data_IF_056896591566
#
_entry.id   IF_056896591566
#
_cell.length_a   1.000
_cell.length_b   1.000
_cell.length_c   1.000
_cell.angle_alpha   90.00
_cell.angle_beta   90.00
_cell.angle_gamma   90.00
#
_symmetry.space_group_name_H-M   'P 1'
#
loop_
_entity.id
_entity.type
_entity.pdbx_description
1 polymer ?
#
# COMPACT_ATOMS: atom_id res chain seq x y z
N UNK A 1 25.20 -10.88 6.38
CA UNK A 1 24.42 -11.25 7.98
C UNK A 1 24.13 -12.28 7.62
N UNK A 2 22.67 -12.41 6.62
CA UNK A 2 21.67 -13.88 6.90
C UNK A 2 22.78 -14.96 6.76
N UNK A 3 23.78 -15.19 6.28
CA UNK A 3 24.68 -16.17 5.98
C UNK A 3 25.27 -16.36 7.35
N UNK A 4 26.33 -15.69 7.96
CA UNK A 4 27.56 -15.45 8.97
C UNK A 4 26.43 -15.58 10.11
N UNK A 5 25.28 -15.11 10.45
CA UNK A 5 24.36 -14.29 11.70
C UNK A 5 23.24 -14.92 11.62
N UNK A 6 22.79 -15.70 10.85
CA UNK A 6 21.46 -16.27 10.59
C UNK A 6 20.32 -16.11 12.34
N UNK A 7 21.14 -15.55 13.26
CA UNK A 7 20.11 -15.61 14.24
C UNK A 7 19.56 -14.30 14.85
N UNK A 8 20.42 -13.00 14.18
CA UNK A 8 20.48 -11.73 14.49
C UNK A 8 19.49 -11.45 13.57
N UNK A 9 18.63 -10.69 14.95
CA UNK A 9 17.13 -10.19 14.24
C UNK A 9 17.05 -9.56 13.57
N UNK A 10 18.06 -8.07 14.63
CA UNK A 10 18.09 -6.98 13.83
C UNK A 10 18.41 -6.58 12.26
N UNK A 11 19.27 -7.75 11.71
CA UNK A 11 19.82 -7.63 10.94
C UNK A 11 18.97 -8.61 9.54
N UNK A 12 18.26 -9.48 10.07
CA UNK A 12 17.00 -9.84 9.17
C UNK A 12 16.34 -8.57 8.51
N UNK A 13 15.58 -7.93 9.61
CA UNK A 13 14.55 -7.47 9.82
C UNK A 13 15.09 -6.39 8.25
N UNK A 14 16.09 -5.63 8.95
CA UNK A 14 16.74 -4.67 8.16
C UNK A 14 16.56 -4.94 7.10
N UNK A 15 17.24 -5.92 6.25
CA UNK A 15 17.37 -6.82 4.97
C UNK A 15 16.41 -7.79 4.87
N UNK A 16 14.84 -7.61 5.14
CA UNK A 16 13.50 -7.85 5.01
C UNK A 16 12.98 -6.94 4.75
N UNK A 17 13.12 -5.85 5.18
CA UNK A 17 12.53 -4.19 4.80
C UNK A 17 13.55 -3.67 3.74
N UNK A 18 14.32 -4.11 3.55
CA UNK A 18 15.11 -3.06 2.44
C UNK A 18 14.65 -3.98 1.05
N UNK A 19 14.58 -5.16 1.11
CA UNK A 19 13.68 -5.98 -0.03
C UNK A 19 12.54 -5.77 -0.20
N UNK A 20 11.47 -5.35 0.77
CA UNK A 20 10.39 -4.37 0.68
C UNK A 20 10.17 -3.50 -0.48
N UNK A 21 10.81 -2.35 0.26
CA UNK A 21 10.97 -1.00 -0.09
C UNK A 21 11.81 -1.09 -1.44
N UNK A 22 12.72 -2.14 -1.93
CA UNK A 22 13.17 -1.94 -3.56
C UNK A 22 12.54 -3.32 -4.19
N UNK A 23 10.98 -3.25 -3.85
CA UNK A 23 10.54 -4.22 -4.87
C UNK A 23 10.45 -5.66 -4.87
N UNK A 24 11.63 -6.12 -4.53
CA UNK A 24 12.49 -7.71 -4.42
C UNK A 24 11.58 -8.42 -3.71
N UNK A 25 10.19 -8.52 -3.76
CA UNK A 25 8.99 -9.77 -3.02
C UNK A 25 10.09 -11.19 -2.77
N UNK A 26 10.41 -11.81 -3.99
CA UNK A 26 10.94 -12.88 -4.05
C UNK A 26 12.50 -13.26 -3.06
N UNK A 27 13.03 -11.97 -3.28
CA UNK A 27 14.34 -12.39 -2.13
C UNK A 27 13.58 -11.67 -0.79
N UNK A 28 12.57 -10.93 -0.46
CA UNK A 28 11.88 -10.63 0.80
C UNK A 28 11.55 -12.16 1.28
N UNK A 29 10.84 -12.90 0.83
CA UNK A 29 10.54 -14.44 1.30
C UNK A 29 11.43 -15.05 1.49
N UNK A 30 12.30 -15.37 0.38
CA UNK A 30 13.89 -16.32 0.47
C UNK A 30 14.63 -16.16 1.40
N UNK A 31 14.72 -14.89 1.92
CA UNK A 31 15.63 -14.09 2.78
C UNK A 31 15.18 -15.00 4.05
N UNK A 32 13.80 -15.16 4.74
CA UNK A 32 13.47 -15.60 5.97
C UNK A 32 13.68 -16.74 5.71
N UNK A 33 13.08 -17.14 4.76
CA UNK A 33 13.01 -18.84 4.32
C UNK A 33 14.90 -19.67 4.56
N UNK A 34 16.21 -18.62 4.12
CA UNK A 34 16.96 -19.31 4.49
C UNK A 34 17.68 -19.17 5.87
N UNK A 35 17.21 -18.39 6.49
CA UNK A 35 17.29 -18.08 8.46
C UNK A 35 16.90 -18.99 8.93
N UNK A 36 15.55 -19.10 8.24
CA UNK A 36 14.27 -20.44 9.21
C UNK A 36 15.12 -21.28 10.11
N UNK A 37 15.41 -22.26 9.39
CA UNK A 37 16.44 -23.58 9.67
C UNK A 37 16.91 -23.30 11.08
N UNK A 38 17.88 -22.18 11.49
CA UNK A 38 18.43 -21.56 12.79
C UNK A 38 17.29 -21.18 13.88
N UNK A 39 16.27 -21.42 13.46
CA UNK A 39 14.82 -20.63 14.11
C UNK A 39 13.63 -21.78 15.12
N UNK A 40 13.74 -21.82 16.30
CA UNK A 40 12.99 -22.48 16.70
C UNK A 40 12.21 -21.73 17.88
N UNK A 41 11.37 -22.62 18.59
CA UNK A 41 10.69 -21.97 20.16
C UNK A 41 11.43 -21.37 20.72
N UNK A 42 12.85 -22.43 21.36
CA UNK A 42 13.71 -21.81 21.83
C UNK A 42 14.51 -20.52 21.76
N UNK A 43 14.57 -20.08 20.47
CA UNK A 43 15.62 -19.01 20.08
C UNK A 43 14.36 -17.62 20.18
N UNK A 44 14.61 -16.70 21.33
CA UNK A 44 14.20 -15.73 21.41
C UNK A 44 13.92 -14.80 20.07
N UNK A 45 12.43 -13.93 20.29
CA UNK A 45 11.98 -13.71 18.83
C UNK A 45 11.91 -14.52 17.53
N UNK A 46 11.34 -16.01 17.35
CA UNK A 46 10.88 -16.66 16.36
C UNK A 46 9.62 -16.27 16.02
N UNK A 47 8.37 -15.41 16.69
CA UNK A 47 7.48 -15.37 16.29
C UNK A 47 7.26 -14.08 15.42
N UNK A 48 8.56 -13.02 15.59
CA UNK A 48 8.74 -12.29 14.56
C UNK A 48 8.90 -12.65 13.27
N UNK A 49 10.28 -13.38 13.34
CA UNK A 49 10.94 -14.32 12.34
C UNK A 49 9.66 -15.01 11.23
N UNK A 50 8.52 -15.77 12.27
CA UNK A 50 7.58 -16.11 11.17
C UNK A 50 6.71 -14.94 11.00
N UNK A 51 6.24 -13.89 11.53
CA UNK A 51 5.70 -12.63 11.22
C UNK A 51 5.97 -12.43 10.22
N UNK A 52 8.22 -11.97 9.75
CA UNK A 52 8.61 -11.86 8.49
C UNK A 52 8.17 -13.11 7.76
N UNK A 53 8.45 -14.00 7.72
CA UNK A 53 7.92 -14.85 6.92
C UNK A 53 6.08 -15.14 6.38
N UNK A 54 5.56 -15.04 7.13
CA UNK A 54 4.18 -14.37 6.58
C UNK A 54 4.05 -13.68 5.43
N UNK A 55 4.42 -12.33 5.63
CA UNK A 55 4.15 -11.38 4.97
C UNK A 55 5.03 -12.05 3.48
N UNK A 56 6.41 -12.44 3.70
CA UNK A 56 6.97 -12.56 2.09
C UNK A 56 6.00 -13.70 1.52
N UNK A 57 5.48 -14.86 2.05
CA UNK A 57 4.71 -15.61 1.67
C UNK A 57 3.24 -14.68 1.18
N UNK A 58 2.90 -13.98 1.88
CA UNK A 58 1.70 -13.13 0.97
C UNK A 58 2.03 -12.61 -0.14
N UNK A 59 3.19 -11.52 0.04
CA UNK A 59 3.77 -11.10 -1.21
C UNK A 59 3.74 -11.71 -2.26
N UNK A 60 4.03 -12.88 -2.04
CA UNK A 60 4.22 -14.18 -3.09
C UNK A 60 2.78 -15.15 -3.75
N UNK A 61 1.67 -14.38 -3.25
CA UNK A 61 0.23 -15.01 -3.06
C UNK A 61 0.32 -16.74 -2.72
N UNK A 62 1.16 -16.87 -1.76
CA UNK A 62 1.06 -17.81 -1.08
C UNK A 62 0.48 -17.60 0.05
N UNK A 63 -1.05 -17.67 0.15
CA UNK A 63 -1.59 -16.79 1.09
C UNK A 63 -2.05 -18.01 2.09
N UNK A 64 -2.40 -19.28 1.75
CA UNK A 64 -3.25 -20.52 2.98
C UNK A 64 -2.09 -20.49 3.83
N UNK A 65 -0.34 -20.60 3.25
CA UNK A 65 1.00 -20.63 4.11
C UNK A 65 1.15 -19.68 4.58
N UNK A 66 0.84 -18.41 4.34
CA UNK A 66 0.78 -17.04 5.13
C UNK A 66 0.18 -16.59 6.21
N UNK A 67 -1.79 -17.23 6.24
CA UNK A 67 -1.91 -16.98 6.87
C UNK A 67 -2.06 -17.96 8.24
N UNK A 68 -1.67 -19.01 8.27
CA UNK A 68 -1.14 -20.12 8.58
C UNK A 68 0.02 -19.97 9.46
N UNK A 69 1.18 -19.47 8.93
CA UNK A 69 2.60 -19.07 9.12
C UNK A 69 2.31 -17.59 10.19
N UNK A 70 1.51 -16.86 10.00
CA UNK A 70 0.95 -15.92 10.66
C UNK A 70 -0.15 -15.95 11.93
N UNK A 71 -0.81 -16.71 11.86
CA UNK A 71 -1.27 -17.39 13.18
C UNK A 71 -0.32 -18.67 14.26
N UNK A 72 0.75 -18.71 13.53
CA UNK A 72 1.18 -19.22 14.62
C UNK A 72 2.27 -17.92 14.73
N UNK A 73 2.52 -17.53 14.51
CA UNK A 73 3.65 -15.86 14.54
C UNK A 73 2.29 -15.80 16.05
N UNK A 74 1.66 -15.16 15.66
CA UNK A 74 0.73 -14.69 17.09
C UNK A 74 0.40 -15.06 18.08
N UNK A 75 0.07 -16.68 17.70
CA UNK A 75 0.16 -17.51 19.05
C UNK A 75 1.11 -17.18 19.85
N UNK A 76 2.59 -17.14 19.33
CA UNK A 76 3.92 -16.81 19.93
C UNK A 76 3.66 -15.95 20.98
N UNK A 77 3.35 -14.83 19.80
CA UNK A 77 3.34 -13.07 20.36
C UNK A 77 2.21 -12.43 19.94
N UNK A 78 1.00 -12.18 20.37
CA UNK A 78 -0.08 -11.66 20.12
C UNK A 78 0.16 -10.33 19.97
N UNK A 79 1.48 -9.76 20.48
CA UNK A 79 1.41 -8.07 20.09
C UNK A 79 2.58 -7.56 19.11
N UNK A 80 2.53 -8.62 18.02
CA UNK A 80 3.29 -8.65 16.97
C UNK A 80 2.26 -7.97 16.30
N UNK A 81 2.71 -6.60 15.42
CA UNK A 81 1.62 -5.76 14.71
C UNK A 81 2.27 -6.26 12.80
N UNK A 82 3.23 -6.97 13.09
CA UNK A 82 3.80 -7.28 11.55
C UNK A 82 3.22 -8.98 10.82
N UNK A 83 3.17 -9.64 12.55
CA UNK A 83 2.22 -10.62 11.93
C UNK A 83 0.67 -10.19 11.64
N UNK A 84 0.10 -9.10 12.37
CA UNK A 84 -1.57 -9.19 12.07
C UNK A 84 -1.54 -8.27 11.02
N UNK A 85 -0.36 -7.55 10.44
CA UNK A 85 -0.17 -6.79 9.53
C UNK A 85 -0.40 -8.36 8.23
N UNK A 86 0.04 -9.39 8.23
CA UNK A 86 0.49 -9.97 7.25
C UNK A 86 -0.59 -11.15 7.14
N UNK A 87 -1.44 -11.45 8.35
CA UNK A 87 -2.93 -11.99 7.93
C UNK A 87 -3.70 -10.75 7.28
N UNK A 88 -3.61 -9.60 7.86
CA UNK A 88 -4.81 -9.08 7.69
C UNK A 88 -4.50 -8.85 5.60
N UNK A 89 -3.53 -8.48 5.35
CA UNK A 89 -3.02 -8.47 3.70
C UNK A 89 -3.54 -9.73 3.35
N UNK A 90 -2.94 -11.12 3.60
CA UNK A 90 -4.56 -12.06 2.90
C UNK A 90 -5.92 -11.71 2.77
N UNK A 91 -6.05 -11.50 4.21
CA UNK A 91 -7.73 -12.00 4.17
C UNK A 91 -8.40 -10.26 2.94
N UNK A 92 -7.54 -9.22 2.90
CA UNK A 92 -7.96 -8.59 1.95
C UNK A 92 -7.48 -8.73 0.60
N UNK A 93 -6.53 -9.42 0.08
CA UNK A 93 -5.90 -9.54 -0.55
C UNK A 93 -7.23 -10.89 -1.66
N UNK A 94 -7.50 -11.86 -0.71
CA UNK A 94 -8.50 -12.71 -1.08
C UNK A 94 -9.87 -12.45 -1.17
N UNK A 95 -10.36 -11.09 -0.51
CA UNK A 95 -11.52 -10.65 -0.66
C UNK A 95 -12.18 -10.97 0.63
N UNK A 96 -11.85 -11.43 1.64
CA UNK A 96 -12.62 -12.23 2.50
C UNK A 96 -12.77 -10.84 4.03
N UNK A 97 -13.37 -9.98 3.18
CA UNK A 97 -13.82 -8.50 3.80
C UNK A 97 -14.31 -8.51 5.18
N UNK A 98 -15.23 -9.55 5.45
CA UNK A 98 -15.86 -9.77 7.38
C UNK A 98 -15.03 -10.74 8.01
N UNK A 99 -14.20 -11.44 7.07
CA UNK A 99 -13.55 -12.13 8.36
C UNK A 99 -12.05 -11.30 8.40
N UNK A 100 -11.39 -10.08 7.56
CA UNK A 100 -10.81 -8.94 8.23
C UNK A 100 -10.98 -8.28 8.94
N UNK A 101 -12.60 -7.61 8.90
CA UNK A 101 -13.39 -7.13 9.70
C UNK A 101 -12.93 -7.33 11.35
N UNK A 102 -13.64 -8.91 11.11
CA UNK A 102 -13.95 -9.40 12.64
C UNK A 102 -12.41 -9.48 13.29
N UNK A 103 -11.10 -10.57 12.37
CA UNK A 103 -9.81 -10.07 13.11
C UNK A 103 -9.41 -9.12 13.64
N UNK A 104 -9.30 -8.25 13.02
CA UNK A 104 -8.48 -6.96 13.18
C UNK A 104 -9.73 -6.29 14.29
N UNK A 105 -10.74 -6.12 14.34
CA UNK A 105 -11.01 -5.32 15.56
C UNK A 105 -11.65 -6.45 16.92
N UNK A 106 -11.67 -7.48 16.78
CA UNK A 106 -11.42 -8.90 17.62
C UNK A 106 -10.18 -8.94 18.39
N UNK A 107 -8.95 -8.47 17.77
CA UNK A 107 -7.66 -8.16 18.31
C UNK A 107 -6.76 -7.03 18.63
N UNK A 108 -7.86 -6.14 18.42
CA UNK A 108 -7.53 -4.14 18.35
C UNK A 108 -6.67 -4.14 19.79
N UNK A 109 -6.82 -4.60 21.00
CA UNK A 109 -6.02 -4.53 22.09
C UNK A 109 -5.03 -5.15 22.32
N UNK A 110 -4.66 -6.09 21.37
CA UNK A 110 -2.91 -6.90 21.21
C UNK A 110 -2.28 -5.81 20.69
N UNK A 111 -2.52 -5.69 19.67
CA UNK A 111 -1.83 -4.82 18.24
C UNK A 111 -1.82 -3.46 18.41
N UNK A 112 -2.93 -3.13 18.69
CA UNK A 112 -3.18 -1.10 18.47
C UNK A 112 -2.53 -0.48 19.72
N UNK A 113 -2.25 -1.29 20.82
CA UNK A 113 -2.22 -0.16 22.01
C UNK A 113 -0.21 0.05 22.31
N UNK A 114 0.15 1.57 22.67
CA UNK A 114 1.64 1.39 22.64
C UNK A 114 2.37 0.77 21.20
N UNK A 115 1.89 1.21 19.70
CA UNK A 115 2.30 0.71 18.96
C UNK A 115 2.68 1.36 17.87
N UNK A 116 4.03 1.87 17.50
CA UNK A 116 4.16 2.75 16.03
C UNK A 116 3.82 1.91 14.87
N UNK A 117 3.44 1.26 14.70
CA UNK A 117 2.81 0.55 13.21
C UNK A 117 1.48 0.45 13.29
N UNK A 118 0.74 0.85 14.37
CA UNK A 118 -1.19 0.41 14.36
C UNK A 118 -1.61 1.05 13.39
N UNK A 119 -1.46 2.57 13.28
CA UNK A 119 -1.86 3.56 12.27
C UNK A 119 -1.81 2.46 10.82
N UNK A 120 -1.04 1.63 10.40
CA UNK A 120 -0.98 0.74 8.88
C UNK A 120 -1.86 -0.61 9.19
N UNK A 121 -1.81 -1.00 10.34
CA UNK A 121 -3.66 -2.35 10.76
C UNK A 121 -4.53 -1.38 10.24
N UNK A 122 -4.89 -0.27 11.16
CA UNK A 122 -6.22 0.40 11.04
C UNK A 122 -6.28 0.63 9.56
N UNK A 123 -5.35 1.16 8.96
CA UNK A 123 -5.51 1.76 7.16
C UNK A 123 -5.87 -0.06 6.74
N UNK A 124 -5.84 -0.72 6.58
CA UNK A 124 -6.16 -2.22 6.30
C UNK A 124 -7.57 -2.54 6.53
N UNK A 125 -7.87 -1.79 7.88
CA UNK A 125 -8.88 -2.17 8.46
C UNK A 125 -9.75 -1.01 7.67
N UNK A 126 -9.50 -0.21 7.44
CA UNK A 126 -10.40 1.05 6.47
C UNK A 126 -10.83 0.73 4.95
N UNK A 127 -9.61 -0.42 4.50
CA UNK A 127 -9.86 -0.72 3.31
C UNK A 127 -11.01 -1.70 3.28
N UNK A 128 -11.26 -2.58 4.07
CA UNK A 128 -11.94 -3.60 4.08
C UNK A 128 -13.62 -2.48 4.40
N UNK A 129 -13.63 -1.78 4.55
CA UNK A 129 -14.88 -0.80 4.97
C UNK A 129 -15.08 -0.39 3.64
N UNK A 130 -14.07 0.36 2.56
CA UNK A 130 -14.27 1.13 1.46
C UNK A 130 -14.50 -0.35 0.66
N UNK A 131 -13.83 -1.70 0.45
CA UNK A 131 -14.28 -2.75 0.05
C UNK A 131 -16.26 -2.73 -0.21
N UNK A 132 -16.54 -3.25 1.07
CA UNK A 132 -17.64 -3.14 1.45
C UNK A 132 -18.49 -1.88 1.34
N UNK A 133 -18.47 -1.13 0.97
CA UNK A 133 -18.85 0.48 0.73
C UNK A 133 -19.28 1.31 1.99
N UNK A 134 -18.87 0.79 3.39
CA UNK A 134 -18.89 2.00 4.44
C UNK A 134 -17.75 2.83 4.44
N UNK A 135 -17.83 3.49 3.37
CA UNK A 135 -16.82 4.97 3.55
C UNK A 135 -16.80 6.05 4.18
N UNK A 136 -17.95 5.93 5.36
CA UNK A 136 -18.21 6.55 6.33
C UNK A 136 -17.27 6.20 7.77
N UNK A 137 -17.17 4.78 8.06
CA UNK A 137 -16.77 4.00 8.47
C UNK A 137 -14.66 4.15 8.54
N UNK A 138 -14.77 4.08 7.35
CA UNK A 138 -13.53 4.49 6.52
C UNK A 138 -12.59 5.61 6.73
N UNK A 139 -13.66 6.82 6.86
CA UNK A 139 -13.47 8.38 7.19
C UNK A 139 -13.17 8.31 8.58
N UNK A 140 -13.94 7.68 9.07
CA UNK A 140 -13.86 7.67 10.90
C UNK A 140 -13.03 7.06 11.57
N UNK A 141 -12.01 6.09 10.66
CA UNK A 141 -10.59 5.40 10.89
C UNK A 141 -9.48 6.27 10.33
N UNK A 142 -9.64 6.96 9.87
CA UNK A 142 -8.73 7.74 9.04
C UNK A 142 -8.78 9.13 10.13
N UNK A 143 -9.50 9.32 10.59
CA UNK A 143 -9.82 10.98 11.67
C UNK A 143 -9.24 10.51 13.32
N UNK A 144 -9.84 8.89 13.29
CA UNK A 144 -9.32 8.20 14.98
C UNK A 144 -8.38 7.94 15.25
N UNK A 145 -7.71 7.19 14.17
CA UNK A 145 -6.64 5.91 14.12
C UNK A 145 -5.50 5.65 13.03
N UNK A 146 -5.90 6.51 12.17
CA UNK A 146 -4.72 6.36 11.08
C UNK A 146 -4.08 7.74 10.96
N UNK A 147 -4.80 8.86 11.15
CA UNK A 147 -3.95 10.25 11.44
C UNK A 147 -5.12 11.38 11.94
N UNK A 148 -4.68 10.72 13.48
CA UNK A 148 -5.41 11.69 14.55
C UNK A 148 -4.74 12.85 14.88
N UNK A 149 -3.81 13.29 14.57
CA UNK A 149 -3.10 14.39 14.54
C UNK A 149 -2.11 14.34 13.46
N UNK A 150 -1.71 16.15 13.14
CA UNK A 150 -0.46 15.91 12.04
C UNK A 150 0.78 15.48 12.55
N UNK A 151 1.56 14.85 11.53
CA UNK A 151 3.13 14.26 11.64
C UNK A 151 3.55 13.53 10.51
N UNK A 152 4.81 14.02 10.69
CA UNK A 152 5.66 14.12 9.76
C UNK A 152 6.33 12.74 9.32
N UNK A 153 5.67 11.92 9.84
CA UNK A 153 6.07 9.97 9.48
C UNK A 153 5.50 9.66 8.04
N UNK A 154 6.64 9.47 7.61
CA UNK A 154 6.20 9.91 6.11
C UNK A 154 5.46 8.52 5.92
N UNK A 155 5.57 6.97 6.55
CA UNK A 155 4.66 6.05 6.23
C UNK A 155 3.50 6.15 6.66
N UNK A 156 2.98 7.04 7.33
CA UNK A 156 1.49 7.54 8.03
C UNK A 156 0.88 8.47 7.15
N UNK A 157 1.74 9.41 6.94
CA UNK A 157 1.19 10.17 5.40
C UNK A 157 1.11 9.40 3.94
N UNK A 158 1.74 8.39 3.76
CA UNK A 158 1.72 7.09 2.58
C UNK A 158 0.24 6.84 2.94
N UNK A 159 -0.18 6.28 3.81
CA UNK A 159 -1.37 5.66 4.92
C UNK A 159 -2.67 6.60 4.54
N UNK A 160 -2.40 7.56 5.05
CA UNK A 160 -3.39 8.72 4.56
C UNK A 160 -3.63 9.41 3.33
N UNK A 161 -2.50 9.42 2.36
CA UNK A 161 -2.59 9.88 0.87
C UNK A 161 -3.33 8.83 0.38
N UNK A 162 -2.81 7.44 0.12
CA UNK A 162 -3.34 6.44 0.14
C UNK A 162 -4.89 6.22 -0.02
N UNK A 163 -5.55 5.99 1.13
CA UNK A 163 -7.18 6.26 1.65
C UNK A 163 -7.68 7.38 1.46
N UNK A 164 -7.24 8.66 1.39
CA UNK A 164 -8.19 9.72 0.72
C UNK A 164 -8.20 9.80 -0.52
N UNK A 165 -7.15 9.26 -1.45
CA UNK A 165 -7.18 8.70 -2.80
C UNK A 165 -7.96 8.12 -3.34
N UNK A 166 -8.49 6.67 -2.48
CA UNK A 166 -9.49 5.81 -3.42
C UNK A 166 -10.77 6.51 -2.38
N UNK A 167 -11.18 7.18 -1.46
CA UNK A 167 -12.24 7.76 -1.01
C UNK A 167 -12.76 8.80 -2.41
N UNK A 168 -11.57 9.61 -3.06
CA UNK A 168 -11.81 10.48 -3.45
C UNK A 168 -12.29 9.93 -5.18
N UNK A 169 -11.74 9.01 -5.26
CA UNK A 169 -11.66 7.84 -6.75
C UNK A 169 -13.11 7.45 -6.71
N UNK A 170 -13.71 7.07 -5.14
CA UNK A 170 -15.12 6.73 -5.45
C UNK A 170 -16.14 8.05 -5.14
N UNK A 171 -15.74 8.95 -5.07
CA UNK A 171 -16.57 10.22 -5.20
C UNK A 171 -17.21 10.95 -4.28
N UNK A 172 -16.56 10.06 -3.21
CA UNK A 172 -16.51 10.33 -1.61
C UNK A 172 -16.23 11.72 -1.36
N UNK A 173 -16.97 12.96 -0.67
CA UNK A 173 -16.28 13.87 0.17
C UNK A 173 -15.63 13.91 1.08
N UNK A 174 -14.39 14.07 0.80
CA UNK A 174 -13.64 14.10 2.39
C UNK A 174 -12.92 14.66 2.79
N UNK A 175 -13.82 16.07 2.74
CA UNK A 175 -13.80 17.23 3.47
C UNK A 175 -12.23 18.07 3.16
N UNK A 176 -12.03 18.76 4.32
CA UNK A 176 -11.29 19.72 4.56
C UNK A 176 -9.41 18.68 4.64
N UNK A 177 -9.44 16.96 4.83
CA UNK A 177 -8.27 16.63 4.89
C UNK A 177 -7.28 16.17 4.28
N UNK A 178 -7.27 16.96 2.56
CA UNK A 178 -6.11 17.18 1.76
C UNK A 178 -5.33 18.09 2.22
N UNK A 179 -5.65 19.50 2.48
CA UNK A 179 -4.83 20.41 3.08
C UNK A 179 -3.87 20.31 4.08
N UNK A 180 -4.50 19.99 5.50
CA UNK A 180 -2.86 19.40 6.06
C UNK A 180 -2.01 18.44 5.77
N UNK A 181 -2.24 17.57 4.94
CA UNK A 181 -1.73 16.22 4.83
C UNK A 181 -1.11 16.94 3.80
N UNK A 182 -1.24 17.75 2.74
CA UNK A 182 -0.53 18.30 1.47
C UNK A 182 0.51 18.96 2.52
N UNK A 183 0.22 19.59 3.37
CA UNK A 183 0.68 20.57 4.31
C UNK A 183 2.01 20.01 4.93
N UNK A 184 2.20 18.63 5.36
CA UNK A 184 2.32 18.15 6.11
C UNK A 184 3.93 17.70 5.27
N UNK A 185 3.29 16.66 3.55
CA UNK A 185 4.52 16.42 2.38
C UNK A 185 5.75 18.22 2.09
N UNK A 186 4.86 19.03 2.61
CA UNK A 186 5.96 20.38 1.86
C UNK A 186 7.19 20.14 2.51
N UNK A 187 7.55 19.57 3.66
CA UNK A 187 9.42 19.88 3.92
C UNK A 187 9.69 18.58 3.48
N UNK A 188 9.31 17.58 2.73
CA UNK A 188 9.98 17.04 2.03
C UNK A 188 9.63 16.68 0.38
N UNK A 189 9.20 17.45 -0.67
CA UNK A 189 8.86 17.57 -1.74
C UNK A 189 10.40 17.40 -2.53
N UNK A 190 10.81 17.81 -2.14
CA UNK A 190 12.81 18.00 -2.88
C UNK A 190 13.41 16.79 -2.57
N UNK A 191 13.11 15.77 -1.64
CA UNK A 191 13.98 14.84 -0.85
C UNK A 191 14.20 14.23 -2.13
N UNK A 192 13.31 13.63 -3.20
CA UNK A 192 14.17 12.37 -4.16
C UNK A 192 14.14 11.59 -4.05
N UNK A 193 14.22 10.69 -2.67
CA UNK A 193 14.65 9.79 -2.40
C UNK A 193 14.37 8.84 -2.23
N UNK A 194 12.88 8.30 -2.12
CA UNK A 194 12.04 7.78 -2.71
C UNK A 194 10.99 7.72 -3.35
N UNK A 195 10.98 6.98 -5.01
CA UNK A 195 9.92 8.07 -5.92
C UNK A 195 8.47 7.02 -5.28
N UNK A 196 8.48 6.23 -4.28
CA UNK A 196 7.05 5.74 -4.14
C UNK A 196 6.27 7.02 -2.97
N UNK A 197 7.29 7.26 -2.67
CA UNK A 197 6.71 8.21 -1.52
C UNK A 197 6.73 9.66 -2.11
N UNK A 198 6.91 9.75 -3.23
CA UNK A 198 6.95 11.07 -3.90
C UNK A 198 5.58 11.15 -5.04
N UNK A 199 5.47 9.61 -5.07
CA UNK A 199 4.11 9.55 -5.33
C UNK A 199 2.45 9.82 -4.48
N UNK A 200 2.95 9.24 -3.70
CA UNK A 200 1.85 10.13 -2.06
C UNK A 200 1.50 11.32 -1.86
N UNK A 201 3.02 12.02 -2.17
CA UNK A 201 3.21 13.21 -1.98
C UNK A 201 2.28 14.21 -3.33
N UNK A 202 2.33 13.74 -4.17
CA UNK A 202 1.53 13.91 -5.58
C UNK A 202 0.26 13.91 -4.95
N UNK A 203 -0.26 13.07 -5.03
CA UNK A 203 -1.80 12.55 -4.39
C UNK A 203 -2.47 13.23 -3.82
N UNK A 204 -1.57 13.61 -2.40
CA UNK A 204 -1.79 14.87 -1.65
C UNK A 204 -1.93 16.37 -2.27
N UNK A 205 -1.00 16.90 -3.08
CA UNK A 205 -0.67 18.04 -3.41
C UNK A 205 -2.04 18.26 -4.34
N UNK A 206 -2.50 16.62 -5.36
CA UNK A 206 -3.40 17.03 -6.36
C UNK A 206 -4.82 16.78 -5.46
N UNK A 207 -5.06 16.15 -4.86
CA UNK A 207 -6.14 16.39 -3.68
C UNK A 207 -6.74 17.51 -3.28
N UNK A 208 -5.61 18.25 -2.94
CA UNK A 208 -5.41 19.70 -1.89
C UNK A 208 -5.51 21.22 -3.31
N UNK A 209 -5.52 20.46 -4.59
CA UNK A 209 -5.25 21.46 -5.23
C UNK A 209 -3.75 22.24 -5.66
N UNK A 210 -3.05 22.38 -5.10
CA UNK A 210 -1.75 22.31 -5.34
C UNK A 210 -1.33 22.13 -6.00
N UNK A 211 -1.58 22.08 -7.54
CA UNK A 211 -0.92 21.51 -8.55
C UNK A 211 0.36 21.87 -9.32
N UNK A 212 1.10 23.32 -8.71
CA UNK A 212 2.27 24.12 -9.30
C UNK A 212 3.25 22.53 -8.37
N UNK A 213 2.74 22.68 -7.27
CA UNK A 213 3.57 21.66 -6.57
C UNK A 213 3.99 20.57 -6.82
N UNK A 214 2.56 20.12 -7.55
CA UNK A 214 2.26 18.10 -7.82
C UNK A 214 3.38 18.57 -9.17
N UNK A 215 3.24 19.41 -10.07
CA UNK A 215 4.32 19.57 -11.81
C UNK A 215 6.01 19.57 -10.82
N UNK A 216 6.07 20.40 -9.60
CA UNK A 216 7.72 20.45 -9.12
C UNK A 216 7.98 19.02 -8.83
N UNK A 217 7.47 18.59 -7.94
CA UNK A 217 7.51 16.69 -8.07
C UNK A 217 7.85 15.97 -9.04
N UNK A 218 6.76 15.90 -9.55
CA UNK A 218 7.03 15.82 -10.78
C UNK A 218 8.21 15.55 -11.65
N UNK A 219 8.50 16.57 -12.07
CA UNK A 219 9.93 17.55 -12.53
C UNK A 219 11.29 17.26 -11.67
N UNK A 220 10.95 16.79 -10.39
CA UNK A 220 11.71 16.36 -9.62
C UNK A 220 12.01 14.62 -9.31
N UNK A 221 10.93 14.30 -9.95
CA UNK A 221 10.95 12.39 -9.97
C UNK A 221 11.80 12.02 -11.37
N UNK A 222 11.37 13.17 -12.37
CA UNK A 222 12.53 13.44 -14.16
C UNK A 222 14.04 13.44 -13.93
N UNK A 223 14.17 14.32 -13.02
CA UNK A 223 15.60 14.37 -12.85
C UNK A 223 15.98 13.11 -12.02
N UNK A 224 15.36 12.56 -10.75
CA UNK A 224 15.96 11.64 -10.08
C UNK A 224 16.04 9.99 -10.72
N UNK A 225 15.29 10.12 -12.05
CA UNK A 225 15.37 8.84 -13.26
C UNK A 225 16.55 8.74 -13.74
N UNK A 226 17.15 9.99 -13.74
CA UNK A 226 18.68 10.39 -14.45
C UNK A 226 20.21 10.01 -13.31
N UNK A 227 19.88 10.14 -12.02
CA UNK A 227 20.80 10.48 -11.20
C UNK A 227 21.31 8.78 -10.87
N UNK A 228 21.03 7.73 -11.14
CA UNK A 228 22.12 6.43 -11.05
C UNK A 228 21.22 5.92 -9.62
N UNK A 229 21.62 4.67 -9.31
CA UNK A 229 21.13 4.03 -8.29
C UNK A 229 19.82 3.26 -7.96
N UNK A 230 19.32 2.80 -7.24
CA UNK A 230 18.20 2.32 -6.82
C UNK A 230 17.02 2.46 -7.19
N UNK A 231 16.63 4.23 -6.61
CA UNK A 231 15.63 5.31 -6.83
C UNK A 231 15.49 5.51 -8.22
N UNK A 232 16.93 6.07 -9.11
CA UNK A 232 16.66 5.90 -10.80
C UNK A 232 15.60 4.96 -11.02
N UNK A 233 16.14 3.97 -11.23
CA UNK A 233 15.50 2.80 -11.86
C UNK A 233 13.78 3.29 -11.08
N UNK A 234 13.52 3.14 -9.98
CA UNK A 234 11.77 2.95 -9.57
C UNK A 234 11.15 4.71 -10.12
N UNK A 235 12.18 5.82 -10.18
CA UNK A 235 11.99 6.84 -10.76
C UNK A 235 11.66 6.93 -11.79
N UNK A 236 12.29 6.02 -12.59
CA UNK A 236 11.98 6.32 -14.13
C UNK A 236 10.97 5.02 -14.53
N UNK A 237 11.15 3.65 -13.80
CA UNK A 237 10.19 2.71 -14.57
C UNK A 237 8.50 3.05 -14.26
N UNK A 238 8.45 3.34 -12.96
CA UNK A 238 7.28 3.68 -12.58
C UNK A 238 6.85 4.91 -11.87
N UNK A 239 7.60 5.45 -11.19
CA UNK A 239 7.40 6.49 -10.63
C UNK A 239 7.40 8.07 -10.95
N UNK A 240 7.79 8.20 -12.42
CA UNK A 240 7.58 9.40 -12.82
C UNK A 240 5.83 9.02 -14.08
N UNK A 241 5.85 7.86 -14.49
CA UNK A 241 4.89 7.69 -15.29
C UNK A 241 3.27 8.01 -14.80
N UNK A 242 3.74 7.04 -12.95
CA UNK A 242 2.49 7.38 -12.23
C UNK A 242 2.07 8.69 -11.62
N UNK A 243 3.54 9.63 -11.91
CA UNK A 243 3.17 10.59 -11.04
C UNK A 243 2.46 11.89 -12.47
N UNK A 244 2.80 11.56 -13.55
CA UNK A 244 2.33 11.92 -14.95
C UNK A 244 0.46 11.79 -14.90
N UNK A 245 0.57 10.66 -14.42
CA UNK A 245 -0.81 9.91 -14.56
C UNK A 245 -1.61 11.04 -13.14
N UNK A 246 -1.07 10.83 -12.20
CA UNK A 246 -2.09 11.38 -11.02
C UNK A 246 -2.21 13.30 -11.32
N UNK A 247 -1.55 13.55 -11.73
CA UNK A 247 -1.16 15.25 -12.40
C UNK A 247 -2.07 14.71 -13.65
N UNK A 248 -2.47 14.52 -14.39
CA UNK A 248 -3.15 14.13 -15.55
C UNK A 248 -4.62 13.87 -15.10
N UNK A 249 -4.75 13.16 -14.16
CA UNK A 249 -6.11 13.00 -13.30
C UNK A 249 -6.86 14.02 -12.48
N UNK A 250 -5.87 14.70 -11.89
CA UNK A 250 -5.96 15.79 -11.03
C UNK A 250 -6.75 16.95 -12.15
N UNK A 251 -5.79 17.07 -12.96
CA UNK A 251 -6.39 17.83 -14.54
C UNK A 251 -7.48 17.54 -15.14
N UNK A 252 -8.30 16.22 -15.00
CA UNK A 252 -9.77 15.74 -15.48
C UNK A 252 -8.78 15.24 -16.82
N UNK A 253 -7.39 15.32 -17.28
CA UNK A 253 -7.15 14.78 -18.43
C UNK A 253 -7.28 13.24 -18.21
N UNK A 254 -8.53 12.96 -18.17
CA UNK A 254 -8.27 11.36 -17.93
C UNK A 254 -7.84 10.37 -19.14
N UNK A 255 -7.67 10.57 -20.06
CA UNK A 255 -6.59 10.19 -21.39
C UNK A 255 -5.59 10.07 -21.05
N UNK A 256 -4.75 11.63 -20.55
CA UNK A 256 -3.64 11.30 -20.29
C UNK A 256 -3.29 10.56 -19.05
N UNK A 257 -3.95 10.16 -18.05
CA UNK A 257 -3.99 9.05 -16.79
C UNK A 257 -3.83 8.08 -17.05
N UNK A 258 -4.58 7.66 -18.34
CA UNK A 258 -5.23 6.35 -18.71
C UNK A 258 -3.43 5.79 -19.39
N UNK A 259 -3.21 6.61 -20.46
CA UNK A 259 -1.89 6.66 -21.00
C UNK A 259 -0.85 6.57 -20.33
N UNK A 260 -0.80 7.22 -19.16
CA UNK A 260 0.78 7.15 -18.42
C UNK A 260 0.88 5.91 -17.54
N UNK A 261 -0.61 5.65 -16.88
CA UNK A 261 -0.73 4.44 -15.66
C UNK A 261 -0.66 2.85 -16.55
N UNK A 262 -1.30 3.06 -17.38
CA UNK A 262 -1.88 1.64 -18.12
C UNK A 262 -0.38 0.71 -18.50
N UNK A 263 0.78 1.21 -19.05
CA UNK A 263 1.59 0.35 -19.37
C UNK A 263 2.90 0.08 -18.03
N UNK A 264 2.31 0.69 -16.98
CA UNK A 264 3.34 0.36 -16.14
C UNK A 264 2.69 -0.59 -14.64
N UNK A 265 0.95 -0.75 -14.93
CA UNK A 265 0.54 -1.98 -13.93
C UNK A 265 1.40 -2.88 -13.39
N UNK A 266 1.80 -3.63 -14.97
CA UNK A 266 2.79 -5.20 -14.50
C UNK A 266 3.69 -5.18 -13.86
N UNK A 267 4.87 -4.19 -13.73
CA UNK A 267 6.05 -3.63 -13.29
C UNK A 267 6.27 -2.83 -11.78
N UNK A 268 4.60 -2.66 -11.78
CA UNK A 268 4.50 -1.62 -10.47
C UNK A 268 4.96 -1.74 -9.16
N UNK A 269 5.49 -3.39 -9.23
CA UNK A 269 6.29 -4.09 -7.96
C UNK A 269 7.76 -3.15 -7.75
N UNK A 270 7.82 -2.93 -9.28
CA UNK A 270 9.42 -2.37 -9.25
C UNK A 270 9.83 -1.47 -8.25
N UNK A 271 9.20 -0.20 -7.95
CA UNK A 271 8.73 0.82 -6.44
C UNK A 271 8.47 0.85 -5.23
N UNK A 272 8.37 -0.69 -4.68
CA UNK A 272 8.48 -1.23 -4.13
C UNK A 272 6.52 -0.90 -2.79
N UNK A 273 6.45 -1.09 -2.10
CA UNK A 273 4.85 -0.94 -1.33
C UNK A 273 4.58 -2.09 -0.90
N UNK A 274 3.15 -2.72 -0.89
CA UNK A 274 2.31 -3.54 -0.76
C UNK A 274 1.71 -4.16 -2.25
N UNK A 275 1.15 -5.38 -2.49
CA UNK A 275 -0.16 -5.35 -3.09
C UNK A 275 -1.13 -4.47 -3.37
N UNK A 276 -2.36 -4.56 -1.72
CA UNK A 276 -3.06 -3.84 -1.33
C UNK A 276 -2.27 -1.88 -1.88
N UNK A 277 -1.39 -1.33 -1.53
CA UNK A 277 -0.95 -0.25 -1.65
C UNK A 277 -0.70 -0.01 -3.54
N UNK A 278 -0.29 -0.61 -4.00
CA UNK A 278 -0.12 -0.62 -5.30
C UNK A 278 -1.26 -0.75 -6.11
N UNK A 279 -2.27 -1.62 -5.79
CA UNK A 279 -3.80 -1.67 -6.16
C UNK A 279 -4.53 -0.36 -6.64
N UNK A 280 -4.31 0.90 -5.63
CA UNK A 280 -3.98 2.24 -6.22
C UNK A 280 -3.74 2.50 -7.69
N UNK A 281 -3.37 2.01 -7.97
CA UNK A 281 -2.58 2.83 -9.72
C UNK A 281 -3.77 1.85 -10.67
N UNK A 282 -4.19 0.64 -10.28
CA UNK A 282 -4.99 0.00 -10.77
C UNK A 282 -6.53 0.58 -10.64
N UNK A 283 -6.68 1.11 -9.18
CA UNK A 283 -7.97 1.98 -9.40
C UNK A 283 -7.64 3.62 -9.84
N UNK A 284 -6.69 4.19 -9.79
CA UNK A 284 -7.01 5.10 -10.29
C UNK A 284 -6.96 5.32 -12.26
N UNK A 285 -6.38 3.86 -12.43
CA UNK A 285 -6.34 3.71 -14.41
C UNK A 285 -8.21 3.42 -14.40
N UNK A 286 -8.94 2.54 -13.36
CA UNK A 286 -10.18 2.14 -13.78
C UNK A 286 -11.22 3.44 -13.91
N UNK A 287 -11.05 4.67 -12.38
CA UNK A 287 -11.49 5.76 -12.41
C UNK A 287 -11.20 6.43 -13.46
N UNK A 288 -10.63 7.18 -14.07
CA UNK A 288 -9.97 7.67 -15.32
C UNK A 288 -10.33 6.55 -16.67
N UNK A 289 -10.86 5.68 -16.91
CA UNK A 289 -11.23 4.75 -17.87
C UNK A 289 -12.98 5.31 -18.03
N UNK A 290 -13.18 5.34 -16.49
CA UNK A 290 -14.77 5.61 -16.52
C UNK A 290 -15.25 7.00 -16.93
N UNK A 291 -14.33 7.91 -16.13
CA UNK A 291 -14.74 9.28 -16.63
C UNK A 291 -14.66 9.83 -17.78
N UNK A 292 -13.49 9.22 -18.85
CA UNK A 292 -13.02 9.15 -20.15
C UNK A 292 -14.38 8.55 -21.28
N UNK A 293 -14.87 8.11 -20.62
CA UNK A 293 -16.34 6.69 -21.36
C UNK A 293 -15.41 5.69 -22.16
N UNK A 294 -14.18 4.83 -21.52
CA UNK A 294 -13.78 3.78 -22.42
C UNK A 294 -13.90 2.84 -21.19
N UNK A 295 -15.60 2.71 -21.35
CA UNK A 295 -15.72 1.71 -20.51
C UNK A 295 -15.27 0.25 -20.78
N UNK A 296 -14.75 -0.36 -22.07
CA UNK A 296 -14.49 -1.53 -22.53
C UNK A 296 -12.89 -1.51 -21.90
N UNK A 297 -12.53 -0.14 -21.99
CA UNK A 297 -10.80 -0.45 -20.97
C UNK A 297 -10.99 -0.21 -19.79
N UNK A 298 -12.01 0.15 -19.12
CA UNK A 298 -12.87 -0.06 -17.07
C UNK A 298 -13.08 -1.61 -17.45
N UNK A 299 -13.92 -2.04 -17.72
CA UNK A 299 -14.21 -3.38 -17.53
C UNK A 299 -12.90 -4.62 -17.76
N UNK A 300 -12.06 -4.34 -18.85
CA UNK A 300 -10.73 -4.92 -18.62
C UNK A 300 -10.13 -5.32 -17.36
N UNK A 301 -10.15 -4.39 -17.51
CA UNK A 301 -9.03 -4.29 -15.71
C UNK A 301 -10.04 -4.70 -14.66
N UNK A 302 -11.22 -4.47 -14.66
CA UNK A 302 -12.40 -4.78 -13.45
C UNK A 302 -12.50 -6.23 -13.58
N UNK A 303 -12.38 -6.94 -14.96
CA UNK A 303 -12.46 -8.62 -15.23
C UNK A 303 -11.29 -8.88 -14.52
N UNK A 304 -9.96 -8.16 -14.78
CA UNK A 304 -8.70 -8.99 -13.67
C UNK A 304 -8.54 -8.80 -12.23
N UNK A 305 -9.31 -7.97 -11.89
CA UNK A 305 -9.23 -7.33 -10.41
C UNK A 305 -9.91 -8.62 -10.26
N UNK A 306 -11.72 -9.16 -10.77
CA UNK A 306 -12.22 -9.96 -10.30
C UNK A 306 -12.11 -11.30 -9.81
N UNK A 307 -11.04 -11.52 -11.08
CA UNK A 307 -10.66 -12.91 -10.77
C UNK A 307 -9.54 -13.09 -9.54
N UNK A 308 -8.81 -12.02 -9.40
CA UNK A 308 -8.17 -12.65 -7.96
C UNK A 308 -8.78 -12.10 -6.45
N UNK A 309 -9.95 -11.32 -6.93
CA UNK A 309 -10.48 -10.94 -5.69
C UNK A 309 -12.32 -10.75 -5.94
N UNK A 310 -12.56 -12.39 -6.24
CA UNK A 310 -14.25 -12.27 -6.75
C UNK A 310 -15.38 -11.88 -5.49
N UNK A 311 -14.81 -12.17 -4.16
CA UNK A 311 -15.84 -11.39 -3.77
C UNK A 311 -15.56 -9.79 -3.00
N UNK A 312 -14.71 -9.15 -3.74
CA UNK A 312 -15.01 -7.77 -3.75
C UNK A 312 -15.90 -7.00 -3.95
N UNK A 313 -16.46 -6.12 -3.16
CA UNK A 313 -17.97 -5.52 -3.09
C UNK A 313 -17.41 -4.03 -4.12
N UNK A 314 -16.02 -3.45 -3.86
CA UNK A 314 -15.80 -2.32 -4.68
C UNK A 314 -16.00 -2.91 -6.49
N UNK A 315 -14.90 -3.99 -6.16
CA UNK A 315 -15.09 -4.32 -7.84
C UNK A 315 -16.42 -4.56 -8.61
N UNK A 316 -17.35 -5.59 -8.18
CA UNK A 316 -18.56 -4.95 -8.35
C UNK A 316 -19.55 -3.93 -8.41
N UNK A 317 -19.00 -2.80 -7.47
CA UNK A 317 -20.37 -1.87 -7.84
C UNK A 317 -19.27 -0.87 -9.01
N UNK A 318 -17.65 -0.31 -9.49
CA UNK A 318 -17.21 -0.28 -10.12
C UNK A 318 -17.95 -1.55 -11.46
N UNK A 319 -17.58 -2.34 -11.60
CA UNK A 319 -18.25 -3.18 -12.77
C UNK A 319 -19.87 -2.94 -13.24
N UNK A 320 -20.10 -2.23 -12.35
CA UNK A 320 -22.02 -2.03 -12.72
C UNK A 320 -21.77 -0.45 -13.01
N UNK A 321 -20.63 0.37 -13.13
CA UNK A 321 -20.89 1.82 -13.49
C UNK A 321 -20.42 1.50 -15.11
N UNK A 322 -19.90 0.30 -15.71
CA UNK A 322 -19.43 0.24 -17.11
C UNK A 322 -20.82 -0.24 -17.71
N UNK A 323 -22.16 -0.31 -17.10
CA UNK A 323 -23.37 -0.92 -17.77
C UNK A 323 -23.79 0.62 -18.79
#
# INVERSE_FOLDING_TARGET
VAIEHPRDLLAVQLAHLGDFYNGNGPVQRDRIARVLPSWDKSVPGYGYVLGMYAFGLEEMADYARAEDTGHQALALNRRDPWATHAVAHVLEMQARLADGIRFLTATQDDWAPDNAFAFHNWWHLGLYYVDIGDTQKALDLYDTRIRPKESGMALEMVDASAMLWRLTLLGVDVGARWKPLAHSWAPRLEDGLYAFNDCHALMALVGAGRLEEAELVTALLANAARRGGTNARMAGDVGLPLAKGLLAFGREDYEGAIAAIMPIRHIAIRFGGSHAQRDLLTLTLIEAALRAGRTTVARHYLAERLVQRPASGLGARLMQRCA
#
